data_IF_419637058353
#
_entry.id   IF_419637058353
#
_cell.length_a   1.000
_cell.length_b   1.000
_cell.length_c   1.000
_cell.angle_alpha   90.00
_cell.angle_beta   90.00
_cell.angle_gamma   90.00
#
_symmetry.space_group_name_H-M   'P 1'
#
loop_
_entity.id
_entity.type
_entity.pdbx_description
1 polymer ?
#
# COMPACT_ATOMS: atom_id res chain seq x y z
N UNK A 1 -8.24 -2.12 12.56
CA UNK A 1 -7.52 -1.45 11.41
C UNK A 1 -7.65 -1.37 9.74
N UNK A 2 -8.20 -0.44 9.08
CA UNK A 2 -8.35 -0.18 7.69
C UNK A 2 -7.03 0.33 7.34
N UNK A 3 -6.63 1.01 7.68
CA UNK A 3 -5.40 1.66 7.36
C UNK A 3 -3.96 1.78 8.34
N UNK A 4 -2.69 1.59 7.90
CA UNK A 4 -1.89 2.20 8.70
C UNK A 4 -0.68 3.22 8.14
N UNK A 5 -0.20 4.74 7.88
CA UNK A 5 0.54 5.08 7.57
C UNK A 5 1.63 5.57 8.38
N UNK A 6 3.06 5.09 7.67
CA UNK A 6 4.44 5.67 9.11
C UNK A 6 5.53 6.32 7.73
N UNK A 7 5.66 7.27 8.25
CA UNK A 7 6.33 7.95 7.83
C UNK A 7 7.64 8.68 9.00
N UNK A 8 9.01 8.85 8.29
CA UNK A 8 9.82 10.01 9.28
C UNK A 8 9.68 11.46 8.68
N UNK A 9 9.62 12.30 9.31
CA UNK A 9 9.24 13.88 9.18
C UNK A 9 10.23 14.17 8.84
N UNK A 10 10.30 15.47 8.38
CA UNK A 10 11.09 16.37 7.50
C UNK A 10 12.64 16.72 8.72
N UNK A 11 12.36 17.29 9.38
CA UNK A 11 13.12 17.53 11.08
C UNK A 11 14.11 16.57 11.95
N UNK A 12 15.08 16.21 11.89
CA UNK A 12 15.33 15.53 12.68
C UNK A 12 15.38 15.73 14.20
N UNK A 13 15.32 14.76 14.47
CA UNK A 13 15.13 14.22 16.19
C UNK A 13 13.24 14.06 16.55
N UNK A 14 12.49 14.88 15.62
CA UNK A 14 11.07 14.59 15.50
C UNK A 14 10.48 12.76 15.35
N UNK A 15 9.52 12.54 16.22
CA UNK A 15 9.07 11.29 16.30
C UNK A 15 8.32 10.91 14.80
N UNK A 16 8.94 9.49 14.50
CA UNK A 16 7.69 9.20 13.47
C UNK A 16 6.17 9.71 13.44
N UNK A 17 5.85 9.68 12.34
CA UNK A 17 4.16 9.65 12.27
C UNK A 17 3.95 8.83 12.14
N UNK A 18 3.03 8.10 12.83
CA UNK A 18 2.03 7.35 12.70
C UNK A 18 0.49 7.43 12.45
N UNK A 19 -0.34 7.28 11.50
CA UNK A 19 -1.62 7.86 11.06
C UNK A 19 -2.38 6.50 10.99
N UNK A 20 -3.44 6.25 11.79
CA UNK A 20 -4.08 5.12 11.51
C UNK A 20 -5.19 5.10 11.79
N UNK A 21 -6.23 4.93 10.34
CA UNK A 21 -7.82 5.28 9.94
C UNK A 21 -8.34 6.87 10.21
N UNK A 22 -7.08 7.37 9.62
CA UNK A 22 -7.34 8.93 9.65
C UNK A 22 -7.00 9.40 11.01
N UNK A 23 -6.51 8.80 12.10
CA UNK A 23 -5.75 9.60 13.21
C UNK A 23 -4.66 9.65 13.38
N UNK A 24 -3.72 10.54 13.93
CA UNK A 24 -2.46 10.34 14.01
C UNK A 24 -2.07 9.69 15.70
N UNK A 25 -1.82 8.65 15.98
CA UNK A 25 -1.83 7.52 16.64
C UNK A 25 -0.39 7.78 17.76
N UNK A 26 -0.28 7.54 19.44
CA UNK A 26 0.70 7.69 20.12
C UNK A 26 0.63 6.44 21.24
N UNK A 27 1.61 5.98 21.36
CA UNK A 27 2.07 4.84 22.80
C UNK A 27 1.39 3.34 22.32
N UNK A 28 1.05 2.85 23.03
CA UNK A 28 0.72 1.42 22.81
C UNK A 28 0.65 1.02 20.85
N UNK A 29 -0.67 1.27 21.08
CA UNK A 29 -1.42 1.77 19.18
C UNK A 29 -0.22 1.82 18.25
N UNK A 30 1.06 2.76 18.47
CA UNK A 30 1.50 2.91 17.85
C UNK A 30 2.89 1.80 17.57
N UNK A 31 3.01 0.99 18.54
CA UNK A 31 4.03 0.03 18.56
C UNK A 31 3.18 -1.28 17.88
N UNK A 32 1.81 -1.70 18.12
CA UNK A 32 1.08 -2.25 16.99
C UNK A 32 1.18 -2.23 15.78
N UNK A 33 1.04 -1.04 15.66
CA UNK A 33 0.93 -0.43 14.34
C UNK A 33 2.86 -0.83 13.37
N UNK A 34 3.64 -0.08 14.22
CA UNK A 34 5.25 -0.50 13.93
C UNK A 34 5.29 -1.67 13.47
N UNK A 35 4.83 -2.95 14.37
CA UNK A 35 5.51 -4.35 14.26
C UNK A 35 4.30 -4.96 12.86
N UNK A 36 3.43 -4.18 12.42
CA UNK A 36 2.47 -4.94 11.17
C UNK A 36 3.09 -4.13 10.02
N UNK A 37 3.63 -2.88 9.91
CA UNK A 37 4.55 -2.11 9.06
C UNK A 37 5.41 -2.90 8.90
N UNK A 38 6.31 -3.08 10.16
CA UNK A 38 7.76 -4.03 10.10
C UNK A 38 7.54 -5.22 9.20
N UNK A 39 6.38 -6.04 10.02
CA UNK A 39 6.31 -7.35 8.99
C UNK A 39 6.10 -7.27 7.25
N UNK A 40 5.35 -6.52 6.88
CA UNK A 40 4.95 -5.70 5.43
C UNK A 40 6.08 -5.70 4.76
N UNK A 41 6.88 -4.99 5.55
CA UNK A 41 8.19 -4.47 5.11
C UNK A 41 9.39 -5.35 4.41
N UNK A 42 9.90 -6.45 5.67
CA UNK A 42 10.06 -7.81 5.94
C UNK A 42 10.00 -8.54 4.42
N UNK A 43 8.90 -8.87 4.41
CA UNK A 43 8.28 -9.91 2.84
C UNK A 43 8.63 -8.77 1.82
N UNK A 44 8.32 -7.66 2.14
CA UNK A 44 9.09 -6.87 0.62
C UNK A 44 10.19 -6.26 0.38
N UNK A 45 11.27 -6.74 1.28
CA UNK A 45 12.65 -6.21 1.31
C UNK A 45 13.72 -5.99 0.02
N UNK A 46 12.81 -7.25 -0.99
CA UNK A 46 13.77 -7.48 -2.18
C UNK A 46 13.49 -6.65 -3.52
N UNK A 47 11.58 -5.83 -3.43
CA UNK A 47 11.81 -4.66 -4.09
C UNK A 47 12.31 -3.18 -4.15
N UNK A 48 12.41 -2.95 -4.91
CA UNK A 48 12.82 -1.66 -5.03
C UNK A 48 11.72 -0.36 -4.41
N UNK A 49 12.47 0.67 -4.65
CA UNK A 49 11.10 1.97 -4.52
C UNK A 49 10.89 3.08 -5.27
N UNK A 50 10.08 3.14 -5.78
CA UNK A 50 8.66 2.83 -4.98
C UNK A 50 8.00 1.68 -5.43
N UNK A 51 7.39 0.94 -4.32
CA UNK A 51 6.80 -0.43 -4.80
C UNK A 51 5.08 -0.59 -4.48
N UNK A 52 4.31 -1.25 -5.00
CA UNK A 52 3.37 -1.18 -3.76
C UNK A 52 2.54 -2.91 -4.41
N UNK A 53 1.91 -3.62 -3.49
CA UNK A 53 1.08 -4.97 -3.75
C UNK A 53 0.51 -5.38 -2.54
N UNK A 54 -0.16 -6.79 -2.63
CA UNK A 54 -0.93 -7.80 -1.62
C UNK A 54 0.40 -8.38 -0.79
N UNK A 55 0.36 -8.13 0.51
CA UNK A 55 1.27 -9.18 1.41
C UNK A 55 0.09 -9.68 2.43
N UNK A 56 0.96 -10.37 2.98
CA UNK A 56 0.56 -11.48 3.93
C UNK A 56 0.99 -11.82 5.13
N UNK A 57 0.29 -10.85 5.85
CA UNK A 57 0.54 -10.25 7.63
C UNK A 57 0.70 -11.37 8.21
N UNK A 58 0.80 -13.07 8.21
CA UNK A 58 1.05 -14.13 9.34
C UNK A 58 0.47 -15.22 7.83
N UNK A 59 1.83 -15.97 8.54
CA UNK A 59 1.40 -17.23 7.81
C UNK A 59 0.05 -18.01 7.99
N UNK A 60 -0.10 -17.72 9.24
CA UNK A 60 -1.04 -18.57 9.56
C UNK A 60 -2.73 -18.25 9.97
N UNK A 61 -2.71 -17.03 9.12
CA UNK A 61 -3.84 -15.77 8.91
C UNK A 61 -4.35 -15.70 7.66
N UNK A 62 -5.33 -15.73 6.84
CA UNK A 62 -5.36 -15.63 5.43
C UNK A 62 -5.41 -13.79 5.13
N UNK A 63 -4.59 -13.40 6.70
CA UNK A 63 -5.35 -11.88 6.32
C UNK A 63 -3.79 -11.50 5.25
N UNK A 64 -4.65 -10.98 4.03
CA UNK A 64 -3.84 -10.74 3.27
C UNK A 64 -4.20 -8.67 3.02
N UNK A 65 -3.28 -7.75 3.13
CA UNK A 65 -3.64 -6.31 2.70
C UNK A 65 -2.94 -5.75 1.72
N UNK A 66 -3.08 -4.66 1.45
CA UNK A 66 -1.96 -3.50 0.55
C UNK A 66 -1.20 -2.68 0.91
N UNK A 67 0.15 -3.14 0.60
CA UNK A 67 0.96 -2.38 1.30
C UNK A 67 1.85 -1.33 -0.02
N UNK A 68 2.29 -0.58 0.39
CA UNK A 68 2.84 0.30 -0.17
C UNK A 68 4.19 1.01 0.03
N UNK A 69 5.29 0.79 -0.23
CA UNK A 69 6.43 1.59 0.24
C UNK A 69 6.63 2.84 -0.99
N UNK A 70 6.75 3.83 -0.74
CA UNK A 70 6.48 5.03 -1.30
C UNK A 70 7.55 6.33 -0.90
N UNK A 71 7.39 7.45 -1.91
CA UNK A 71 8.02 8.29 -1.47
C UNK A 71 7.16 9.38 -1.46
N UNK A 72 7.42 10.43 -0.98
CA UNK A 72 6.42 12.55 -0.88
C UNK A 72 7.44 12.59 -1.98
N UNK A 73 6.68 13.98 -1.97
CA UNK A 73 6.88 14.67 -2.74
C UNK A 73 8.11 15.97 -1.90
N UNK A 74 7.93 16.10 -0.75
CA UNK A 74 8.81 16.83 -0.06
C UNK A 74 10.49 15.85 0.70
N UNK A 75 11.14 17.11 0.73
CA UNK A 75 12.87 16.49 1.45
C UNK A 75 12.70 16.77 2.81
N UNK A 76 13.60 16.21 3.45
CA UNK A 76 13.65 16.38 4.61
C UNK A 76 15.11 17.44 4.23
N UNK A 77 15.68 17.90 5.91
CA UNK A 77 16.18 19.13 6.51
C UNK A 77 17.45 18.94 5.20
N UNK A 78 18.05 18.39 4.89
CA UNK A 78 19.83 17.14 4.20
C UNK A 78 18.88 17.15 2.84
N UNK A 79 17.80 17.83 1.95
CA UNK A 79 17.32 17.70 0.44
C UNK A 79 16.71 16.37 0.27
N UNK A 80 16.53 14.66 1.28
CA UNK A 80 16.64 13.71 0.89
C UNK A 80 15.18 13.73 0.48
N UNK A 81 15.01 12.77 -0.16
CA UNK A 81 13.04 12.72 -0.52
C UNK A 81 12.98 11.49 0.71
N UNK A 82 11.77 12.17 1.00
CA UNK A 82 11.28 11.36 2.07
C UNK A 82 10.28 10.12 1.81
N UNK A 83 10.65 9.34 2.21
CA UNK A 83 9.71 7.95 2.15
C UNK A 83 8.94 7.62 3.29
N UNK A 84 7.45 6.64 2.80
CA UNK A 84 6.86 6.12 3.89
C UNK A 84 6.64 4.82 3.55
N UNK A 85 5.87 4.58 4.48
CA UNK A 85 4.94 3.01 4.38
C UNK A 85 3.41 3.30 4.65
N UNK A 86 2.61 2.37 3.89
CA UNK A 86 1.27 2.22 4.22
C UNK A 86 0.74 0.87 3.68
N UNK A 87 -0.28 0.67 4.63
CA UNK A 87 -1.10 -0.84 5.12
C UNK A 87 -2.43 -0.32 4.62
N UNK A 88 -3.40 -0.96 3.82
CA UNK A 88 -4.43 -1.09 3.76
C UNK A 88 -4.81 -2.05 3.48
N UNK A 89 -6.70 -2.85 4.54
CA UNK A 89 -7.32 -3.81 4.15
C UNK A 89 -8.06 -3.56 3.06
N UNK A 90 -8.49 -4.90 2.64
CA UNK A 90 -9.01 -4.51 1.22
C UNK A 90 -10.08 -3.18 1.01
N UNK A 91 -9.57 -2.92 -0.16
CA UNK A 91 -10.56 -1.53 -0.83
C UNK A 91 -10.27 -1.33 -2.08
N UNK A 92 -11.38 -0.80 -2.45
CA UNK A 92 -11.91 -0.54 -4.10
C UNK A 92 -10.99 0.16 -4.38
N UNK A 93 -10.46 1.52 -4.32
CA UNK A 93 -10.06 2.39 -4.31
C UNK A 93 -8.61 2.64 -3.56
N UNK A 94 -7.20 1.80 -3.40
CA UNK A 94 -6.21 2.10 -2.63
C UNK A 94 -5.90 3.64 -3.17
N UNK A 95 -5.64 3.97 -4.05
CA UNK A 95 -5.32 5.36 -4.20
C UNK A 95 -6.12 6.52 -3.23
N UNK A 96 -7.22 6.46 -3.85
CA UNK A 96 -8.02 7.29 -2.67
C UNK A 96 -8.05 7.01 -1.11
N UNK A 97 -8.16 5.78 -0.50
CA UNK A 97 -8.03 5.20 0.46
C UNK A 97 -6.27 6.38 1.25
N UNK A 98 -5.19 5.76 0.27
CA UNK A 98 -4.10 6.72 1.09
C UNK A 98 -3.94 8.12 1.02
N UNK A 99 -4.49 8.84 -0.03
CA UNK A 99 -5.02 10.51 0.03
C UNK A 99 -5.57 10.86 0.88
N UNK A 100 -6.58 9.97 1.47
CA UNK A 100 -7.77 10.73 2.76
C UNK A 100 -6.37 10.49 3.73
N UNK A 101 -5.86 9.36 4.22
CA UNK A 101 -4.87 9.29 5.53
C UNK A 101 -3.46 10.42 5.23
N UNK A 102 -3.09 10.78 3.96
CA UNK A 102 -2.03 12.00 3.74
C UNK A 102 -2.52 13.49 3.87
N UNK A 103 -3.93 13.59 3.97
CA UNK A 103 -4.76 14.94 3.89
C UNK A 103 -4.73 15.05 5.79
N UNK A 104 -4.33 13.81 6.52
CA UNK A 104 -4.14 14.08 7.94
C UNK A 104 -3.18 14.55 8.05
N UNK A 105 -1.78 14.15 7.40
CA UNK A 105 -0.87 14.14 7.31
C UNK A 105 0.11 14.66 6.95
N UNK A 106 -0.55 15.89 5.84
CA UNK A 106 -0.23 16.86 5.05
C UNK A 106 0.53 16.31 4.22
N UNK A 107 0.76 15.54 3.47
CA UNK A 107 1.73 15.39 2.58
C UNK A 107 1.56 14.96 1.43
N UNK A 108 2.28 15.10 0.26
CA UNK A 108 2.04 14.42 -1.10
C UNK A 108 2.84 13.68 -1.73
N UNK A 109 2.04 12.98 -2.50
CA UNK A 109 2.66 11.63 -3.28
C UNK A 109 3.88 12.22 -4.24
N UNK A 110 5.04 11.68 -4.47
CA UNK A 110 6.20 11.82 -5.67
C UNK A 110 4.87 11.39 -6.60
N UNK A 111 5.54 11.78 -7.80
CA UNK A 111 4.69 11.14 -9.29
C UNK A 111 5.43 9.70 -9.38
N UNK A 112 6.62 9.55 -9.02
CA UNK A 112 6.80 7.94 -9.12
C UNK A 112 5.76 6.68 -8.18
N UNK A 113 5.45 7.06 -7.09
CA UNK A 113 4.36 6.43 -6.22
C UNK A 113 3.47 6.62 -7.08
N UNK A 114 2.89 7.70 -7.44
CA UNK A 114 1.40 7.47 -7.98
C UNK A 114 1.19 6.98 -9.19
N UNK A 115 2.29 6.53 -10.06
CA UNK A 115 2.40 5.79 -11.67
C UNK A 115 2.78 4.69 -10.89
N UNK A 116 3.69 3.97 -9.65
CA UNK A 116 3.49 2.78 -8.91
C UNK A 116 2.16 2.00 -8.51
N UNK A 117 1.23 2.78 -8.30
CA UNK A 117 -0.08 2.58 -7.76
C UNK A 117 -0.89 2.25 -8.57
N UNK A 118 -0.91 3.54 -10.13
CA UNK A 118 -1.87 3.24 -10.68
C UNK A 118 -1.50 2.20 -11.80
N UNK A 119 -0.31 1.77 -12.16
CA UNK A 119 0.26 0.37 -12.40
C UNK A 119 -0.34 -0.54 -12.40
N UNK A 120 -0.30 -0.71 -10.73
CA UNK A 120 -0.79 -2.05 -10.11
C UNK A 120 -2.22 -2.27 -10.76
N UNK A 121 -2.92 -0.95 -10.21
CA UNK A 121 -4.15 -1.31 -10.38
C UNK A 121 -4.94 -1.91 -12.16
N UNK A 122 -3.97 -1.17 -12.84
CA UNK A 122 -4.21 -1.31 -14.51
C UNK A 122 -3.72 -2.67 -14.58
N UNK A 123 -3.14 -3.30 -13.77
CA UNK A 123 -2.20 -4.47 -14.27
C UNK A 123 -3.29 -5.92 -13.67
N UNK A 124 -4.04 -5.64 -12.26
CA UNK A 124 -5.30 -6.32 -12.15
C UNK A 124 -5.95 -6.42 -12.74
N UNK A 125 -6.96 -4.89 -13.14
CA UNK A 125 -7.90 -5.35 -14.29
C UNK A 125 -7.97 -6.21 -15.27
N UNK A 126 -6.95 -5.72 -15.99
CA UNK A 126 -5.70 -7.05 -17.07
C UNK A 126 -6.36 -8.27 -16.72
N UNK A 127 -5.80 -8.77 -15.84
CA UNK A 127 -5.46 -10.05 -14.99
C UNK A 127 -7.05 -10.45 -15.02
N UNK A 128 -7.78 -9.75 -14.79
CA UNK A 128 -9.10 -10.30 -13.89
C UNK A 128 -9.86 -10.54 -15.33
N UNK A 129 -9.71 -9.56 -16.38
CA UNK A 129 -10.05 -9.76 -17.73
C UNK A 129 -10.43 -10.87 -18.88
N UNK A 130 -8.74 -11.01 -18.70
CA UNK A 130 -8.33 -12.13 -19.87
C UNK A 130 -8.63 -13.28 -18.81
N UNK A 131 -8.93 -13.78 -17.72
CA UNK A 131 -9.16 -14.59 -16.63
C UNK A 131 -10.68 -15.41 -17.32
N UNK A 132 -11.30 -13.89 -17.28
CA UNK A 132 -12.70 -13.96 -17.66
C UNK A 132 -12.98 -14.20 -19.12
N UNK A 133 -12.45 -13.91 -20.03
CA UNK A 133 -12.28 -14.65 -21.55
C UNK A 133 -11.87 -15.99 -21.60
N UNK A 134 -11.21 -16.52 -20.85
CA UNK A 134 -10.59 -17.90 -20.73
C UNK A 134 -11.74 -18.84 -20.66
N UNK A 135 -12.31 -18.14 -19.13
CA UNK A 135 -13.21 -19.07 -18.52
C UNK A 135 -14.89 -19.11 -19.59
N UNK A 136 -14.96 -17.69 -20.46
CA UNK A 136 -15.95 -17.85 -21.02
C UNK A 136 -15.59 -18.37 -22.40
N UNK A 137 -14.17 -18.65 -22.97
CA UNK A 137 -13.74 -19.43 -24.46
C UNK A 137 -13.86 -21.02 -23.71
N UNK A 138 -14.02 -21.24 -22.96
CA UNK A 138 -13.85 -22.94 -22.02
C UNK A 138 -15.66 -23.25 -22.04
N UNK A 139 -16.38 -22.68 -21.40
CA UNK A 139 -17.89 -22.62 -21.58
C UNK A 139 -18.23 -22.65 -22.69
N UNK A 140 -17.91 -22.02 -24.18
CA UNK A 140 -18.37 -22.10 -25.53
C UNK A 140 -17.92 -22.92 -25.86
N UNK A 141 -16.79 -23.57 -25.83
CA UNK A 141 -16.41 -24.44 -25.94
C UNK A 141 -17.10 -25.86 -25.29
N UNK A 142 -17.51 -26.03 -24.43
CA UNK A 142 -17.91 -27.09 -23.84
C UNK A 142 -19.09 -26.98 -24.37
N UNK A 143 -20.05 -26.01 -24.46
CA UNK A 143 -21.77 -25.50 -24.93
C UNK A 143 -21.55 -26.47 -26.41
N UNK A 144 -20.55 -26.57 -26.97
CA UNK A 144 -20.48 -26.86 -28.54
C UNK A 144 -20.30 -28.84 -28.81
N UNK A 145 -19.91 -28.95 -27.71
CA UNK A 145 -19.26 -30.37 -27.72
C UNK A 145 -20.12 -31.46 -26.92
N UNK A 146 -21.27 -30.65 -25.83
CA UNK A 146 -22.44 -31.09 -25.22
C UNK A 146 -23.52 -31.10 -26.08
#
# INVERSE_FOLDING_TARGET
MKTILWYQPEKFGEPDVICQDGEIISGFQREEAIDLLKAASDDCIKHDLPWCGYVQLSKNTCKEVFFVKGTFKGVDECGRTLSFMFLSSKSDDYLETLNKELQVVHQELSEGTIKCIKKKKKSSFNERLIFLLIVLLITIIISIFL
#
